data_IF_504978128067
#
_entry.id   IF_504978128067
#
_cell.length_a   1.000
_cell.length_b   1.000
_cell.length_c   1.000
_cell.angle_alpha   90.00
_cell.angle_beta   90.00
_cell.angle_gamma   90.00
#
_symmetry.space_group_name_H-M   'P 1'
#
loop_
_entity.id
_entity.type
_entity.pdbx_description
1 polymer ?
#
# COMPACT_ATOMS: atom_id res chain seq x y z
N UNK A 1 23.28 11.06 -11.17
CA UNK A 1 22.17 9.99 -10.51
C UNK A 1 20.87 10.39 -10.60
N UNK A 2 19.61 9.18 -10.45
CA UNK A 2 18.41 9.55 -10.51
C UNK A 2 17.98 11.03 -9.48
N UNK A 3 18.82 10.27 -8.38
CA UNK A 3 18.44 11.44 -7.11
C UNK A 3 18.85 12.26 -6.93
N UNK A 4 20.20 12.46 -7.15
CA UNK A 4 21.21 13.78 -7.37
C UNK A 4 20.39 14.64 -8.28
N UNK A 5 20.43 14.12 -9.16
CA UNK A 5 19.78 14.95 -10.60
C UNK A 5 18.71 15.57 -10.46
N UNK A 6 17.46 14.71 -9.49
CA UNK A 6 16.66 15.30 -9.09
C UNK A 6 16.37 16.04 -7.91
N UNK A 7 17.33 16.39 -7.05
CA UNK A 7 17.28 17.26 -6.06
C UNK A 7 18.23 18.25 -5.87
N UNK A 8 19.26 18.81 -6.69
CA UNK A 8 20.34 19.11 -6.85
C UNK A 8 20.45 20.55 -6.79
N UNK A 9 19.47 20.69 -7.00
CA UNK A 9 18.99 22.66 -6.68
C UNK A 9 18.01 22.73 -5.40
N UNK A 10 18.16 21.30 -4.42
CA UNK A 10 16.92 21.41 -3.35
C UNK A 10 17.93 22.13 -2.38
N UNK A 11 17.60 22.81 -1.51
CA UNK A 11 18.29 23.43 -0.69
C UNK A 11 17.66 22.65 1.09
N UNK A 12 17.94 23.26 2.51
CA UNK A 12 17.86 22.70 3.19
C UNK A 12 19.10 21.52 3.56
N UNK A 13 18.11 20.01 4.65
CA UNK A 13 19.68 19.13 4.63
C UNK A 13 19.49 18.30 3.37
N UNK A 14 19.44 18.54 1.98
CA UNK A 14 18.88 17.72 0.85
C UNK A 14 20.43 17.20 0.59
N UNK A 15 21.48 18.88 0.75
CA UNK A 15 23.33 18.40 -0.07
C UNK A 15 23.66 17.57 0.99
N UNK A 16 23.73 17.07 2.35
CA UNK A 16 24.38 16.52 3.48
C UNK A 16 24.04 15.18 3.49
N UNK A 17 22.17 14.81 3.15
CA UNK A 17 21.90 13.82 2.56
C UNK A 17 22.20 12.66 1.24
N UNK A 18 22.19 14.03 0.37
CA UNK A 18 22.86 13.51 -0.95
C UNK A 18 24.77 13.34 -0.60
N UNK A 19 25.00 13.85 0.33
CA UNK A 19 26.71 12.98 0.39
C UNK A 19 26.50 11.94 1.09
N UNK A 20 26.03 11.97 2.16
CA UNK A 20 25.86 10.99 2.88
C UNK A 20 25.41 9.58 2.53
N UNK A 21 24.32 9.94 1.37
CA UNK A 21 23.47 8.43 0.43
C UNK A 21 24.80 7.38 0.48
N UNK A 22 25.86 8.02 -0.48
CA UNK A 22 27.14 6.74 -0.81
C UNK A 22 27.51 6.48 0.30
N UNK A 23 27.90 6.47 1.33
CA UNK A 23 27.99 6.15 2.23
C UNK A 23 26.85 5.41 2.94
N UNK A 24 25.81 4.98 3.12
CA UNK A 24 24.88 4.12 3.44
C UNK A 24 25.04 2.94 3.29
N UNK A 25 24.73 1.82 4.19
CA UNK A 25 24.63 0.56 3.96
C UNK A 25 23.80 -0.20 3.18
N UNK A 26 22.43 0.52 3.47
CA UNK A 26 21.23 -0.15 3.30
C UNK A 26 20.16 0.26 2.32
N UNK A 27 20.71 1.44 1.65
CA UNK A 27 20.22 2.18 0.72
C UNK A 27 19.31 2.07 -0.17
N UNK A 28 17.94 2.02 0.12
CA UNK A 28 16.90 1.64 -0.71
C UNK A 28 16.12 2.89 -1.59
N UNK A 29 16.20 2.51 -3.19
CA UNK A 29 15.14 3.39 -3.73
C UNK A 29 14.78 2.32 -4.88
N UNK A 30 13.59 2.43 -5.05
CA UNK A 30 12.31 2.04 -5.87
C UNK A 30 11.68 2.97 -6.22
N UNK A 31 10.91 2.45 -7.33
CA UNK A 31 9.43 2.96 -8.17
C UNK A 31 8.41 2.49 -7.31
N UNK A 32 7.51 4.05 -7.04
CA UNK A 32 6.25 3.36 -6.63
C UNK A 32 5.56 2.56 -7.75
N UNK A 33 5.14 1.02 -7.46
CA UNK A 33 4.02 0.78 -8.24
C UNK A 33 3.03 0.20 -7.30
N UNK A 34 1.93 -0.46 -8.58
CA UNK A 34 1.09 -1.44 -7.96
C UNK A 34 0.99 -2.70 -9.21
N UNK A 35 0.34 -3.91 -8.73
CA UNK A 35 0.17 -4.90 -9.02
C UNK A 35 -1.38 -5.15 -9.95
N UNK A 36 -1.37 -5.35 -10.80
CA UNK A 36 -2.99 -5.41 -10.87
C UNK A 36 -3.13 -6.67 -11.98
N UNK A 37 -3.66 -7.83 -11.92
CA UNK A 37 -3.69 -8.78 -12.14
C UNK A 37 -5.34 -9.66 -12.17
N UNK A 38 -5.71 -10.22 -13.20
CA UNK A 38 -6.79 -10.51 -13.36
C UNK A 38 -7.11 -11.80 -12.73
N UNK A 39 -5.89 -12.61 -12.41
CA UNK A 39 -6.14 -14.08 -11.97
C UNK A 39 -4.91 -14.00 -11.39
N UNK A 40 -4.81 -14.75 -10.19
CA UNK A 40 -3.60 -14.51 -9.19
C UNK A 40 -3.48 -15.88 -9.17
N UNK A 41 -3.64 -17.20 -9.74
CA UNK A 41 -3.07 -18.45 -9.86
C UNK A 41 -3.35 -19.45 -11.32
N UNK A 42 -2.24 -20.17 -11.38
CA UNK A 42 -2.35 -20.88 -12.33
C UNK A 42 -1.64 -22.21 -12.22
N UNK A 43 -2.68 -22.81 -12.65
CA UNK A 43 -2.62 -24.54 -12.39
C UNK A 43 -2.44 -24.49 -10.37
N UNK A 44 -1.01 -25.10 -9.88
CA UNK A 44 -0.86 -25.53 -9.08
C UNK A 44 -0.15 -24.34 -8.25
N UNK A 45 0.27 -23.43 -9.04
CA UNK A 45 0.94 -22.47 -8.30
C UNK A 45 -0.27 -20.98 -7.95
N UNK A 46 -0.33 -20.52 -6.83
CA UNK A 46 -0.57 -19.01 -6.08
C UNK A 46 0.27 -18.17 -5.94
N UNK A 47 -0.06 -16.92 -6.33
CA UNK A 47 0.36 -15.41 -5.66
C UNK A 47 0.04 -15.11 -4.35
N UNK A 48 0.77 -14.25 -3.55
CA UNK A 48 0.34 -13.74 -2.57
C UNK A 48 0.92 -12.23 -2.21
N UNK A 49 0.81 -11.53 -0.96
CA UNK A 49 1.25 -10.32 -1.29
C UNK A 49 1.57 -9.46 -2.04
N UNK A 50 2.91 -9.05 -2.44
CA UNK A 50 3.01 -7.88 -3.25
C UNK A 50 3.12 -8.21 -4.76
N UNK A 51 3.06 -9.86 -4.98
CA UNK A 51 3.34 -10.43 -6.22
C UNK A 51 2.16 -10.49 -6.85
N UNK A 52 0.99 -10.08 -6.30
CA UNK A 52 -0.59 -10.00 -6.96
C UNK A 52 -1.54 -8.72 -6.18
N UNK A 53 -0.85 -8.62 -4.78
CA UNK A 53 -1.54 -7.67 -4.02
C UNK A 53 -1.43 -6.06 -3.91
N UNK A 54 -0.26 -5.71 -4.66
CA UNK A 54 0.75 -4.56 -4.71
C UNK A 54 -0.42 -3.38 -4.34
N UNK A 55 0.07 -2.92 -2.96
CA UNK A 55 -1.39 -1.11 -3.17
C UNK A 55 -0.76 -0.28 -3.02
N UNK A 56 0.75 -0.32 -3.60
CA UNK A 56 1.70 0.96 -3.25
C UNK A 56 1.85 1.08 -1.84
N UNK A 57 3.12 1.66 -1.66
CA UNK A 57 3.70 2.17 -0.08
C UNK A 57 2.73 3.32 0.41
N UNK A 58 2.00 4.22 -0.14
CA UNK A 58 1.37 4.87 0.15
C UNK A 58 0.22 4.83 0.67
N UNK A 59 0.00 3.66 0.50
CA UNK A 59 -1.66 2.86 1.59
C UNK A 59 -1.14 2.52 2.91
N UNK A 60 -0.01 2.37 3.60
CA UNK A 60 0.76 1.36 4.28
C UNK A 60 0.89 0.13 4.77
N UNK A 61 -0.01 -0.65 3.79
CA UNK A 61 -1.10 -1.76 4.32
C UNK A 61 -0.43 -3.20 3.66
N UNK A 62 0.56 -3.09 3.22
CA UNK A 62 0.86 -3.94 2.02
C UNK A 62 1.61 -5.35 3.31
N UNK A 63 1.77 -5.01 4.40
CA UNK A 63 2.47 -5.75 5.13
C UNK A 63 0.78 -6.98 6.03
N UNK A 64 -0.16 -5.87 6.35
CA UNK A 64 -0.99 -6.58 6.98
C UNK A 64 -2.31 -7.04 6.22
N UNK A 65 -2.27 -6.79 4.72
CA UNK A 65 -3.15 -7.32 3.41
C UNK A 65 -2.21 -8.93 2.75
N UNK A 66 -1.05 -8.88 2.92
CA UNK A 66 -0.20 -9.97 2.90
C UNK A 66 -0.80 -11.00 4.17
N UNK A 67 -0.36 -10.57 4.90
CA UNK A 67 -0.79 -11.54 6.18
C UNK A 67 -2.52 -11.85 6.38
N UNK A 68 -3.39 -11.29 6.03
CA UNK A 68 -4.92 -11.26 5.69
C UNK A 68 -5.23 -12.71 4.68
N UNK A 69 -4.13 -12.31 3.56
CA UNK A 69 -3.82 -13.42 2.57
C UNK A 69 -3.84 -14.58 2.61
N UNK A 70 -2.52 -14.46 3.25
CA UNK A 70 -1.97 -15.61 4.25
C UNK A 70 -2.62 -16.70 4.90
N UNK A 71 -4.19 -16.03 5.82
CA UNK A 71 -4.77 -16.63 6.75
C UNK A 71 -5.95 -17.32 5.95
N UNK A 72 -6.36 -16.30 4.54
CA UNK A 72 -7.60 -16.84 3.70
C UNK A 72 -7.18 -18.20 3.38
N UNK A 73 -5.63 -17.61 2.38
CA UNK A 73 -5.14 -18.97 1.39
C UNK A 73 -4.99 -19.92 2.05
N UNK A 74 -4.68 -20.13 3.27
CA UNK A 74 -4.56 -20.95 4.13
C UNK A 74 -5.30 -21.97 4.55
N UNK A 75 -6.79 -21.07 5.59
CA UNK A 75 -7.68 -21.76 5.26
C UNK A 75 -8.47 -22.53 3.80
N UNK A 76 -8.59 -21.67 2.89
CA UNK A 76 -9.30 -22.26 2.20
C UNK A 76 -8.49 -23.45 1.76
N UNK A 77 -7.57 -23.62 1.74
CA UNK A 77 -6.56 -24.61 1.13
C UNK A 77 -7.34 -25.99 1.96
N UNK A 78 -7.60 -25.50 3.44
CA UNK A 78 -7.82 -26.48 4.28
C UNK A 78 -9.35 -27.06 3.74
N UNK A 79 -10.12 -26.00 4.14
CA UNK A 79 -11.53 -26.41 3.75
C UNK A 79 -11.98 -26.92 2.35
N UNK A 80 -10.85 -26.88 1.69
CA UNK A 80 -11.20 -27.19 0.22
C UNK A 80 -11.03 -28.43 -0.21
N UNK A 81 -9.70 -28.76 0.83
CA UNK A 81 -8.48 -30.19 0.73
C UNK A 81 -8.38 -30.43 -0.78
N UNK A 82 -8.13 -31.17 -1.68
CA UNK A 82 -7.54 -31.72 -2.54
C UNK A 82 -8.40 -30.82 -3.76
N UNK A 83 -9.16 -30.06 -3.37
CA UNK A 83 -9.74 -29.23 -4.94
C UNK A 83 -9.13 -27.72 -4.93
N UNK A 84 -7.62 -27.82 -4.87
CA UNK A 84 -6.85 -26.39 -4.95
C UNK A 84 -7.55 -25.54 -5.93
N UNK A 85 -8.32 -25.61 -7.02
CA UNK A 85 -8.66 -25.05 -8.12
C UNK A 85 -10.06 -24.02 -6.97
N UNK A 86 -10.52 -24.65 -6.65
CA UNK A 86 -11.50 -23.53 -5.84
C UNK A 86 -11.20 -22.85 -4.40
N UNK A 87 -10.07 -23.40 -3.46
CA UNK A 87 -9.63 -22.49 -3.04
C UNK A 87 -9.13 -21.46 -2.87
N UNK A 88 -8.44 -21.20 -4.42
CA UNK A 88 -7.74 -20.97 -5.07
C UNK A 88 -8.37 -19.29 -5.90
N UNK A 89 -9.68 -20.34 -5.98
CA UNK A 89 -11.03 -19.33 -6.48
C UNK A 89 -11.24 -18.53 -5.70
N UNK A 90 -11.75 -18.76 -4.80
CA UNK A 90 -12.41 -18.30 -2.68
C UNK A 90 -11.57 -17.70 -2.47
N UNK A 91 -10.06 -17.88 -2.29
CA UNK A 91 -9.41 -16.15 -1.73
C UNK A 91 -8.96 -15.36 -2.68
N UNK A 92 -9.02 -15.37 -3.94
CA UNK A 92 -9.11 -14.44 -4.76
C UNK A 92 -10.03 -13.78 -4.95
N UNK A 93 -11.62 -13.88 -4.95
CA UNK A 93 -12.67 -13.48 -4.69
C UNK A 93 -12.81 -12.39 -3.63
N UNK A 94 -12.36 -12.91 -2.26
CA UNK A 94 -12.33 -12.78 -0.40
C UNK A 94 -11.52 -11.14 -0.98
N UNK A 95 -10.12 -11.08 -1.28
CA UNK A 95 -9.26 -10.27 -1.40
C UNK A 95 -9.39 -9.67 -2.22
N UNK A 96 -9.74 -9.36 -3.53
CA UNK A 96 -9.88 -8.65 -4.48
C UNK A 96 -10.35 -7.53 -4.42
N UNK A 97 -12.02 -7.51 -3.82
CA UNK A 97 -12.46 -6.26 -3.93
C UNK A 97 -11.46 -5.03 -2.64
N UNK A 98 -11.10 -5.63 -1.80
CA UNK A 98 -10.94 -4.66 -0.49
C UNK A 98 -9.46 -4.38 -1.66
N UNK A 99 -8.33 -5.41 -1.98
CA UNK A 99 -7.04 -5.21 -2.82
C UNK A 99 -7.16 -3.93 -3.55
N UNK A 100 -8.41 -3.90 -4.80
CA UNK A 100 -9.14 -2.86 -5.43
C UNK A 100 -9.31 -1.74 -4.85
N UNK A 101 -9.70 -1.57 -4.15
CA UNK A 101 -10.22 -0.60 -3.13
C UNK A 101 -8.64 0.67 -2.53
N UNK A 102 -7.81 0.00 -1.96
CA UNK A 102 -6.96 0.31 -1.12
C UNK A 102 -5.54 0.55 -2.78
N UNK A 103 -5.83 -0.42 -3.98
CA UNK A 103 -5.00 0.56 -5.14
C UNK A 103 -5.89 1.64 -5.19
N UNK A 104 -7.09 1.93 -5.59
CA UNK A 104 -7.86 3.14 -6.36
C UNK A 104 -7.42 4.10 -5.19
N UNK A 105 -7.26 4.08 -3.53
CA UNK A 105 -7.60 5.14 -2.56
C UNK A 105 -6.21 5.68 -3.07
N UNK A 106 -4.84 4.65 -2.62
CA UNK A 106 -3.48 5.02 -3.01
C UNK A 106 -3.18 5.52 -4.33
N UNK A 107 -3.97 5.67 -5.37
CA UNK A 107 -3.85 6.43 -6.76
C UNK A 107 -4.42 8.03 -6.40
N UNK A 108 -5.45 7.89 -5.96
CA UNK A 108 -6.03 8.82 -5.53
C UNK A 108 -5.30 10.16 -4.57
N UNK A 109 -4.76 9.24 -3.48
CA UNK A 109 -4.11 10.38 -2.81
C UNK A 109 -2.79 10.32 -2.99
N UNK A 110 -2.39 9.92 -3.85
CA UNK A 110 -0.82 10.09 -4.76
C UNK A 110 -0.83 11.26 -5.58
N UNK A 111 -1.86 11.53 -6.34
CA UNK A 111 -2.55 13.10 -6.72
C UNK A 111 -2.26 14.28 -5.40
N UNK A 112 -2.83 13.80 -4.09
CA UNK A 112 -3.17 14.74 -3.42
C UNK A 112 -2.02 15.30 -2.60
N UNK A 113 -1.08 13.98 -2.33
CA UNK A 113 0.18 14.40 -1.19
C UNK A 113 1.39 14.82 -1.96
N UNK A 114 1.52 15.15 -3.43
CA UNK A 114 2.48 15.80 -4.30
C UNK A 114 1.79 16.71 -5.25
N UNK A 115 1.44 17.87 -3.80
CA UNK A 115 0.76 19.26 -4.44
C UNK A 115 1.58 19.42 -5.20
N UNK A 116 1.53 19.73 -6.39
CA UNK A 116 2.22 21.03 -7.57
C UNK A 116 2.49 22.25 -7.42
N UNK A 117 1.38 22.94 -6.34
CA UNK A 117 1.00 24.22 -6.36
C UNK A 117 0.73 25.19 -5.13
N UNK A 118 1.77 26.14 -5.21
CA UNK A 118 1.62 26.98 -4.00
C UNK A 118 0.40 27.48 -2.80
N UNK A 119 -0.94 26.85 -3.80
CA UNK A 119 -2.30 27.08 -2.49
C UNK A 119 -2.24 26.13 -1.93
N UNK A 120 -2.35 24.62 -2.60
CA UNK A 120 -2.02 23.56 -1.90
C UNK A 120 -1.03 23.06 -0.78
N UNK A 121 0.03 23.57 -0.87
CA UNK A 121 1.18 23.54 0.24
C UNK A 121 0.34 24.14 1.31
N UNK A 122 -0.43 25.58 0.80
CA UNK A 122 -0.57 26.49 2.14
C UNK A 122 -2.48 25.16 2.82
N UNK A 123 -2.81 24.84 1.97
CA UNK A 123 -4.04 24.25 2.15
C UNK A 123 -3.60 23.36 3.53
N UNK A 124 -2.63 22.29 2.68
CA UNK A 124 -2.15 21.20 2.96
C UNK A 124 -1.53 21.60 4.85
N UNK A 125 -0.89 23.05 5.11
CA UNK A 125 -0.18 23.58 5.90
C UNK A 125 -1.56 23.88 6.94
N UNK A 126 -2.76 23.97 6.88
CA UNK A 126 -3.79 24.59 7.19
C UNK A 126 -4.99 23.56 7.52
N UNK A 127 -4.43 22.71 7.12
CA UNK A 127 -5.63 21.29 7.56
C UNK A 127 -5.02 20.56 8.66
N UNK A 128 -3.32 20.27 7.96
CA UNK A 128 -2.28 19.67 9.33
C UNK A 128 -3.12 20.22 10.63
N UNK A 129 -2.56 21.21 11.02
CA UNK A 129 -3.18 21.79 12.16
C UNK A 129 -4.57 21.65 13.07
N UNK A 130 -5.37 21.20 11.59
CA UNK A 130 -6.73 20.68 12.24
C UNK A 130 -6.97 19.65 12.54
N UNK A 131 -5.99 18.33 11.69
CA UNK A 131 -5.73 16.88 12.38
C UNK A 131 -5.10 16.99 13.41
N UNK A 132 -4.71 17.78 14.14
CA UNK A 132 -4.02 17.51 15.52
C UNK A 132 -5.16 17.75 16.46
N UNK A 133 -6.41 18.11 16.26
CA UNK A 133 -7.50 18.17 17.35
C UNK A 133 -8.13 16.69 17.49
N UNK A 134 -8.65 16.55 18.51
CA UNK A 134 -8.64 15.05 19.00
C UNK A 134 -9.97 14.73 18.22
N UNK A 135 -10.98 15.86 17.71
CA UNK A 135 -12.40 15.29 17.13
C UNK A 135 -12.39 15.41 15.63
N UNK A 136 -11.46 15.55 14.91
CA UNK A 136 -10.93 15.27 13.78
C UNK A 136 -9.78 13.74 13.65
N UNK A 137 -9.18 13.79 14.22
CA UNK A 137 -8.04 11.86 14.47
C UNK A 137 -9.33 11.45 14.69
N UNK A 138 -10.30 11.39 15.05
CA UNK A 138 -11.06 9.75 15.20
C UNK A 138 -11.92 9.83 14.02
N UNK A 139 -12.16 10.82 13.60
CA UNK A 139 -13.03 10.70 12.27
C UNK A 139 -12.13 10.08 10.84
N UNK A 140 -10.88 10.32 10.72
CA UNK A 140 -9.64 10.20 10.34
C UNK A 140 -9.25 8.89 10.22
N UNK A 141 -8.59 8.08 11.34
CA UNK A 141 -8.75 6.73 11.84
C UNK A 141 -9.70 5.43 11.90
N UNK A 142 -10.64 6.43 12.28
CA UNK A 142 -12.24 5.38 11.54
C UNK A 142 -12.10 5.30 9.68
N UNK A 143 -11.75 6.27 9.37
CA UNK A 143 -11.84 6.12 7.58
C UNK A 143 -10.66 5.23 6.85
N UNK A 144 -9.23 5.32 7.72
CA UNK A 144 -8.17 4.73 7.00
C UNK A 144 -8.41 3.19 7.91
N UNK A 145 -8.52 2.89 8.96
CA UNK A 145 -8.82 1.52 9.71
C UNK A 145 -9.77 1.10 9.93
N UNK A 146 -10.83 1.53 9.09
CA UNK A 146 -12.12 0.43 8.60
C UNK A 146 -11.31 -0.36 7.55
N UNK A 147 -11.41 -1.97 8.23
CA UNK A 147 -11.20 -2.94 7.41
C UNK A 147 -12.57 -3.68 7.08
N UNK A 148 -12.60 -3.65 5.67
CA UNK A 148 -14.26 -4.42 5.33
C UNK A 148 -13.83 -5.89 4.94
N UNK A 149 -12.26 -6.19 5.17
CA UNK A 149 -12.23 -7.83 5.42
C UNK A 149 -12.86 -8.53 6.30
N UNK A 150 -13.54 -9.88 6.52
CA UNK A 150 -14.33 -10.57 7.43
C UNK A 150 -13.70 -11.43 7.17
N UNK A 151 -12.89 -11.91 8.12
CA UNK A 151 -11.88 -13.11 8.57
C UNK A 151 -12.74 -14.24 9.29
N UNK A 152 -12.83 -15.49 8.15
CA UNK A 152 -14.02 -16.59 8.85
C UNK A 152 -12.32 -17.63 10.11
N UNK A 153 -13.71 -18.51 10.64
CA UNK A 153 -12.97 -19.23 11.56
C UNK A 153 -12.61 -20.64 10.58
N UNK A 154 -11.33 -20.68 10.32
CA UNK A 154 -11.62 -22.22 9.40
C UNK A 154 -10.92 -23.17 10.27
#
# INVERSE_FOLDING_TARGET
MLLKDAFENMEWYLPELLNSMNQAQDFYFDSVSQIVLDRWYENRVALMGDACQSVSLIAGQGSALAMAGAYILAGELKTHGDNYQKAFETYQNKMLPEIRRKQEMAKDFANSFIPDTKISLWFRNKISKLITKPLFSKFFIKRFMSDSLQLEDY
#
